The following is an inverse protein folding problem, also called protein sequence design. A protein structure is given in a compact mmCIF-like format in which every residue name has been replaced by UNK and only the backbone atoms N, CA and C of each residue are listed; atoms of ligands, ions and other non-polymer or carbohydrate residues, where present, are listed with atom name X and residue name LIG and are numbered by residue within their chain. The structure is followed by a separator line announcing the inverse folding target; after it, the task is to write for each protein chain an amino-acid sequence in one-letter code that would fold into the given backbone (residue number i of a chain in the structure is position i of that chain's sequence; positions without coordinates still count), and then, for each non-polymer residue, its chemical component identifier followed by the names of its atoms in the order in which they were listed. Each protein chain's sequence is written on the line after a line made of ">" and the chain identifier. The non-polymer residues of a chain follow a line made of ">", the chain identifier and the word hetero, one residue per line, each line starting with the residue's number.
data_IF_354875807520
#
_entry.id   IF_354875807520
#
_cell.length_a   1.000
_cell.length_b   1.000
_cell.length_c   1.000
_cell.angle_alpha   90.00
_cell.angle_beta   90.00
_cell.angle_gamma   90.00
#
_symmetry.space_group_name_H-M   'P 1'
#
loop_
_entity.id
_entity.type
_entity.pdbx_description
1 polymer ?
#
# COMPACT_ATOMS: atom_id res chain seq x y z
N UNK A 1 -35.82 16.36 -2.54
CA UNK A 1 -35.28 15.25 -3.16
C UNK A 1 -34.00 14.96 -2.80
N UNK A 2 -33.76 13.82 -1.99
CA UNK A 2 -32.54 13.55 -1.52
C UNK A 2 -31.81 12.92 -2.67
N UNK A 3 -30.79 13.44 -3.63
CA UNK A 3 -30.28 12.40 -4.77
C UNK A 3 -29.23 11.42 -4.08
N UNK A 4 -29.77 9.89 -4.76
CA UNK A 4 -28.62 8.98 -4.23
C UNK A 4 -27.46 8.61 -5.35
N UNK A 5 -26.53 8.81 -4.36
CA UNK A 5 -25.40 8.88 -4.97
C UNK A 5 -24.82 7.58 -5.57
N UNK A 6 -24.36 6.84 -6.63
CA UNK A 6 -23.81 5.86 -6.93
C UNK A 6 -22.71 5.88 -7.60
N UNK A 7 -21.58 4.83 -6.96
CA UNK A 7 -20.25 4.82 -7.80
C UNK A 7 -20.10 4.26 -9.03
N UNK A 8 -19.98 4.77 -10.10
CA UNK A 8 -19.70 4.61 -11.58
C UNK A 8 -18.43 3.39 -11.91
N UNK A 9 -17.55 3.84 -11.30
CA UNK A 9 -16.44 3.10 -12.19
C UNK A 9 -15.40 3.20 -10.74
N UNK A 10 -14.17 2.68 -10.87
CA UNK A 10 -13.07 2.77 -10.02
C UNK A 10 -11.82 2.23 -10.77
N UNK A 11 -10.36 3.36 -9.87
CA UNK A 11 -9.38 2.62 -10.88
C UNK A 11 -8.28 2.59 -9.28
N UNK A 12 -7.56 1.37 -9.52
CA UNK A 12 -6.44 1.70 -8.08
C UNK A 12 -5.09 0.97 -8.48
N UNK A 13 -3.90 1.33 -8.27
CA UNK A 13 -2.70 0.62 -8.67
C UNK A 13 -2.28 -0.36 -7.15
N UNK A 14 -1.61 -1.10 -7.69
CA UNK A 14 -0.69 -1.78 -6.74
C UNK A 14 0.52 -1.40 -6.62
N UNK A 15 1.02 -0.80 -5.45
CA UNK A 15 2.91 -0.33 -6.01
C UNK A 15 3.54 -1.08 -4.76
N UNK A 16 4.53 -1.93 -5.19
CA UNK A 16 5.49 -2.45 -4.85
C UNK A 16 6.63 -1.55 -4.30
N UNK A 17 6.93 -1.80 -2.69
CA UNK A 17 8.44 -1.40 -2.30
C UNK A 17 9.60 -1.82 -3.33
N UNK A 18 9.47 -2.67 -3.86
CA UNK A 18 10.47 -3.40 -4.79
C UNK A 18 10.58 -3.17 -6.17
N UNK A 19 11.31 -2.67 -6.60
CA UNK A 19 11.70 -1.90 -7.86
C UNK A 19 11.57 -3.36 -9.30
N UNK A 20 11.41 -4.32 -8.57
CA UNK A 20 11.15 -5.23 -9.69
C UNK A 20 9.82 -5.65 -10.06
N UNK A 21 8.93 -5.48 -9.45
CA UNK A 21 7.81 -5.57 -9.50
C UNK A 21 6.47 -4.05 -9.67
N UNK A 22 6.19 -4.66 -11.08
CA UNK A 22 5.16 -3.23 -11.94
C UNK A 22 3.77 -4.44 -11.66
N UNK A 23 2.38 -4.11 -11.51
CA UNK A 23 1.24 -3.94 -11.61
C UNK A 23 0.30 -2.98 -12.79
N UNK A 24 -0.08 -3.66 -13.34
CA UNK A 24 -1.02 -2.61 -14.11
C UNK A 24 -2.08 -2.34 -13.42
N UNK A 25 -2.49 -0.94 -13.70
CA UNK A 25 -4.08 -0.71 -13.23
C UNK A 25 -5.41 -1.26 -13.33
N UNK A 26 -6.14 -1.56 -11.55
CA UNK A 26 -7.58 -2.05 -11.88
C UNK A 26 -8.23 -1.31 -12.32
N UNK A 27 -9.01 -1.04 -13.83
CA UNK A 27 -10.27 0.23 -14.44
C UNK A 27 -11.51 -1.19 -14.49
N UNK A 28 -12.23 -0.35 -14.01
CA UNK A 28 -13.96 -0.72 -14.06
C UNK A 28 -14.63 0.77 -14.06
N UNK A 29 -15.09 0.08 -14.98
CA UNK A 29 -16.69 1.28 -15.04
C UNK A 29 -18.07 0.11 -15.33
N UNK A 30 -18.69 0.72 -14.22
CA UNK A 30 -20.68 0.07 -14.49
C UNK A 30 -20.73 -0.17 -13.23
N UNK A 31 -22.18 -0.84 -13.09
CA UNK A 31 -23.05 -0.95 -11.92
C UNK A 31 -22.23 -1.61 -11.16
N UNK A 32 -22.85 -0.90 -9.60
CA UNK A 32 -22.14 -1.72 -8.08
C UNK A 32 -20.56 -1.72 -7.91
N UNK A 33 -20.17 -0.34 -9.07
CA UNK A 33 -18.51 -0.34 -8.91
C UNK A 33 -17.92 -0.16 -7.37
N UNK A 34 -18.64 0.43 -6.60
CA UNK A 34 -18.64 -0.34 -5.22
C UNK A 34 -18.09 -1.29 -4.73
N UNK A 35 -18.91 -2.00 -4.63
CA UNK A 35 -18.84 -3.88 -4.88
C UNK A 35 -17.87 -4.59 -5.37
N UNK A 36 -17.56 -3.80 -6.56
CA UNK A 36 -17.08 -4.81 -7.38
C UNK A 36 -15.45 -4.53 -7.19
N UNK A 37 -14.94 -3.20 -6.64
CA UNK A 37 -13.51 -2.22 -5.87
C UNK A 37 -13.58 -3.25 -4.70
N UNK A 38 -13.99 -3.46 -3.37
CA UNK A 38 -13.85 -4.31 -2.60
C UNK A 38 -13.81 -5.81 -2.87
N UNK A 39 -14.52 -6.32 -3.25
CA UNK A 39 -14.28 -7.88 -4.33
C UNK A 39 -12.82 -8.12 -5.15
N UNK A 40 -12.88 -7.30 -6.44
CA UNK A 40 -11.34 -6.87 -6.19
C UNK A 40 -10.61 -6.64 -5.60
N UNK A 41 -9.95 -6.20 -4.59
CA UNK A 41 -9.11 -5.67 -3.56
C UNK A 41 -8.71 -6.50 -2.86
N UNK A 42 -9.89 -7.44 -2.50
CA UNK A 42 -10.11 -8.60 -1.54
C UNK A 42 -9.52 -10.02 -2.57
N UNK A 43 -9.46 -9.89 -3.84
CA UNK A 43 -9.33 -10.91 -4.32
C UNK A 43 -7.90 -10.90 -4.56
N UNK A 44 -7.50 -9.90 -5.08
CA UNK A 44 -5.68 -9.03 -5.19
C UNK A 44 -4.66 -9.26 -3.98
N UNK A 45 -5.82 -9.02 -2.86
CA UNK A 45 -4.75 -9.48 -1.43
C UNK A 45 -4.57 -10.50 -0.93
N UNK A 46 -5.61 -11.71 -1.63
CA UNK A 46 -5.24 -13.04 -1.50
C UNK A 46 -4.78 -13.85 -2.09
N UNK A 47 -4.86 -13.53 -3.66
CA UNK A 47 -4.02 -14.15 -4.60
C UNK A 47 -2.97 -13.58 -5.07
N UNK A 48 -2.62 -12.42 -5.01
CA UNK A 48 -1.37 -11.50 -5.56
C UNK A 48 -0.54 -10.98 -4.31
N UNK A 49 -1.08 -10.77 -3.11
CA UNK A 49 -0.64 -9.66 -2.39
C UNK A 49 -0.19 -10.93 -1.19
N UNK A 50 -0.88 -11.48 -0.62
CA UNK A 50 -0.36 -12.30 0.56
C UNK A 50 0.78 -13.58 0.22
N UNK A 51 0.17 -14.15 -1.21
CA UNK A 51 1.49 -15.11 -1.48
C UNK A 51 3.05 -14.40 -1.61
N UNK A 52 3.02 -13.01 -2.31
CA UNK A 52 4.25 -12.36 -2.25
C UNK A 52 5.08 -12.07 -0.97
N UNK A 53 3.94 -11.76 0.60
CA UNK A 53 4.47 -11.08 1.36
C UNK A 53 4.83 -12.44 2.28
N UNK A 54 3.67 -13.58 1.91
CA UNK A 54 4.32 -14.98 2.39
C UNK A 54 5.84 -15.59 1.90
N UNK A 55 5.77 -15.34 0.89
CA UNK A 55 6.94 -16.19 -0.16
C UNK A 55 8.15 -15.53 1.07
N UNK A 56 9.25 -16.39 1.65
CA UNK A 56 10.07 -15.19 2.20
C UNK A 56 11.16 -16.21 1.09
N UNK A 57 12.46 -15.25 0.23
CA UNK A 57 13.18 -15.37 -0.30
C UNK A 57 14.18 -16.08 0.45
N UNK A 58 15.19 -17.15 0.38
CA UNK A 58 16.46 -17.66 0.84
C UNK A 58 17.57 -16.64 0.69
N UNK A 59 18.29 -16.32 2.07
CA UNK A 59 19.12 -15.42 2.11
C UNK A 59 20.62 -15.98 0.83
N UNK A 60 20.34 -15.13 -0.15
CA UNK A 60 21.53 -14.65 -0.88
C UNK A 60 23.32 -14.91 -0.27
N UNK A 61 23.72 -15.98 -0.49
CA UNK A 61 24.98 -16.18 0.52
C UNK A 61 26.16 -15.97 -0.62
N UNK A 62 26.88 -15.23 -0.38
CA UNK A 62 28.56 -15.34 -0.74
C UNK A 62 29.42 -14.73 -0.24
N UNK A 63 30.93 -14.46 -0.96
CA UNK A 63 31.87 -13.98 0.10
C UNK A 63 31.57 -12.30 0.78
N UNK A 64 31.35 -11.55 -0.45
CA UNK A 64 30.83 -10.39 0.59
C UNK A 64 30.45 -10.54 1.97
N UNK A 65 29.18 -11.37 1.62
CA UNK A 65 28.01 -11.15 3.18
C UNK A 65 28.49 -11.64 4.06
N UNK A 66 29.33 -13.27 3.93
CA UNK A 66 30.49 -13.73 4.95
C UNK A 66 31.01 -12.75 6.02
N UNK A 67 31.95 -11.98 5.01
CA UNK A 67 32.77 -10.78 5.70
C UNK A 67 32.52 -9.78 6.17
N UNK A 68 31.27 -9.17 5.96
CA UNK A 68 30.62 -8.47 6.60
C UNK A 68 29.81 -9.01 7.68
N UNK A 69 29.50 -10.17 7.72
CA UNK A 69 29.13 -10.66 8.93
C UNK A 69 30.38 -10.63 9.91
N UNK A 70 31.49 -11.68 9.40
CA UNK A 70 32.71 -11.70 10.17
C UNK A 70 33.40 -10.38 11.19
N UNK A 71 33.74 -9.53 10.04
CA UNK A 71 33.98 -7.86 10.64
C UNK A 71 32.66 -7.43 11.32
N UNK A 72 31.52 -7.85 11.43
CA UNK A 72 30.77 -6.65 12.41
C UNK A 72 30.69 -6.71 13.85
N UNK A 73 30.92 -5.82 14.49
CA UNK A 73 31.17 -5.44 15.75
C UNK A 73 29.83 -5.32 16.27
N UNK A 74 28.73 -4.33 15.46
CA UNK A 74 27.52 -4.15 15.76
C UNK A 74 26.29 -4.92 15.81
N UNK A 75 25.22 -4.61 16.18
CA UNK A 75 24.10 -5.70 15.77
C UNK A 75 23.56 -4.50 14.56
N UNK A 76 22.87 -5.14 13.84
CA UNK A 76 22.26 -4.32 12.51
C UNK A 76 21.32 -3.27 13.01
N UNK A 77 20.62 -4.12 13.72
CA UNK A 77 19.10 -3.61 14.14
C UNK A 77 19.29 -2.63 15.36
N UNK A 78 19.37 -2.43 16.54
CA UNK A 78 19.74 -2.23 17.19
C UNK A 78 21.21 -0.97 17.94
N UNK A 79 21.92 -1.23 17.11
CA UNK A 79 23.02 -0.78 17.01
C UNK A 79 24.34 -1.01 18.34
N UNK A 80 23.59 -2.05 19.52
CA UNK A 80 24.80 -2.33 20.39
C UNK A 80 25.84 -3.08 19.88
N UNK A 81 26.87 -3.44 20.43
CA UNK A 81 28.07 -4.29 20.36
C UNK A 81 27.81 -5.92 20.70
N UNK A 82 28.37 -6.51 19.47
CA UNK A 82 28.23 -8.15 19.49
C UNK A 82 28.41 -8.57 19.98
N UNK A 83 28.69 -9.42 20.77
CA UNK A 83 29.29 -10.45 22.12
C UNK A 83 29.49 -11.60 21.47
N UNK A 84 30.52 -11.91 20.88
CA UNK A 84 30.95 -13.29 19.73
C UNK A 84 31.43 -14.13 20.68
N UNK A 85 30.66 -15.47 20.79
CA UNK A 85 30.81 -16.59 22.07
C UNK A 85 29.72 -16.10 23.29
N UNK A 86 29.12 -15.32 23.49
CA UNK A 86 28.74 -14.77 24.70
C UNK A 86 27.28 -15.26 24.40
N UNK A 87 26.97 -14.41 22.98
CA UNK A 87 25.22 -14.47 22.68
C UNK A 87 25.12 -14.94 21.37
N UNK A 88 23.91 -15.74 20.43
CA UNK A 88 24.01 -15.85 19.29
C UNK A 88 23.16 -14.84 18.23
N UNK A 89 24.65 -15.18 17.44
CA UNK A 89 24.90 -13.96 16.22
C UNK A 89 23.86 -14.37 15.38
N UNK A 90 22.68 -14.03 14.38
CA UNK A 90 22.45 -14.31 13.13
C UNK A 90 22.65 -13.27 12.04
N UNK A 91 22.80 -14.29 11.09
CA UNK A 91 22.45 -13.59 9.41
C UNK A 91 20.85 -12.64 9.15
N UNK A 92 20.78 -11.45 8.99
CA UNK A 92 19.62 -11.05 8.85
C UNK A 92 19.82 -10.16 7.49
N UNK A 93 18.98 -10.84 6.58
CA UNK A 93 18.19 -10.68 5.24
C UNK A 93 17.26 -10.32 5.01
N UNK A 94 16.72 -9.65 4.00
CA UNK A 94 15.57 -8.89 2.98
C UNK A 94 14.70 -9.87 3.31
N UNK A 95 13.70 -10.12 3.85
CA UNK A 95 12.87 -11.39 3.48
C UNK A 95 12.60 -12.09 1.94
N UNK A 96 12.06 -10.53 1.59
CA UNK A 96 11.66 -10.03 -0.05
C UNK A 96 12.37 -10.34 -1.43
N UNK A 97 13.92 -10.00 -0.66
CA UNK A 97 14.90 -10.16 -2.13
C UNK A 97 16.17 -11.30 -1.50
N UNK A 98 16.02 -11.56 -0.53
CA UNK A 98 17.19 -12.37 0.38
C UNK A 98 18.22 -11.50 0.30
N UNK A 99 18.49 -10.66 0.18
CA UNK A 99 19.84 -9.83 0.39
C UNK A 99 20.08 -9.64 2.12
N UNK A 100 21.42 -9.56 1.94
CA UNK A 100 21.90 -9.85 3.44
C UNK A 100 22.19 -8.46 3.74
N UNK A 101 21.45 -7.94 4.91
CA UNK A 101 21.44 -6.80 5.53
C UNK A 101 22.37 -6.71 6.63
N UNK A 102 22.54 -7.47 7.41
CA UNK A 102 23.82 -7.49 8.78
C UNK A 102 23.46 -8.59 9.73
N UNK A 103 24.54 -8.58 10.66
CA UNK A 103 24.66 -9.06 11.61
C UNK A 103 23.75 -8.79 12.52
N UNK A 104 23.06 -9.49 13.77
CA UNK A 104 22.01 -9.40 14.63
C UNK A 104 22.04 -9.74 15.88
N UNK A 105 21.93 -9.57 17.02
CA UNK A 105 21.26 -10.21 17.72
C UNK A 105 20.13 -10.93 17.67
N UNK A 106 20.48 -12.35 17.88
CA UNK A 106 19.20 -13.47 18.17
C UNK A 106 17.81 -12.56 18.22
N UNK A 107 17.70 -12.15 19.50
CA UNK A 107 16.51 -11.61 20.19
C UNK A 107 16.00 -10.20 19.26
N UNK A 108 17.04 -9.63 18.80
CA UNK A 108 16.65 -8.57 17.76
C UNK A 108 16.10 -8.90 16.47
N UNK A 109 16.56 -9.84 15.89
CA UNK A 109 16.09 -10.72 14.63
C UNK A 109 14.80 -11.11 15.41
N UNK A 110 14.47 -12.04 16.00
CA UNK A 110 13.23 -12.12 16.48
C UNK A 110 12.27 -11.08 16.72
N UNK A 111 12.17 -10.33 16.80
CA UNK A 111 11.61 -8.95 17.19
C UNK A 111 11.30 -8.12 16.02
N UNK A 112 11.73 -8.42 14.88
CA UNK A 112 11.79 -7.69 13.40
C UNK A 112 10.27 -9.26 13.03
N UNK A 113 10.71 -10.26 13.36
CA UNK A 113 9.55 -11.17 12.95
C UNK A 113 8.07 -10.69 13.36
N UNK A 114 7.37 -9.36 12.54
CA UNK A 114 5.84 -9.04 12.52
C UNK A 114 5.42 -10.50 12.63
N UNK A 115 4.07 -10.41 13.87
CA UNK A 115 3.32 -11.45 13.52
C UNK A 115 2.58 -11.69 12.37
N UNK A 116 2.50 -12.42 11.49
CA UNK A 116 1.46 -12.55 10.17
C UNK A 116 0.14 -12.05 10.58
N UNK A 117 -0.47 -12.00 11.88
CA UNK A 117 -1.62 -12.00 12.66
C UNK A 117 -2.28 -10.31 12.40
N UNK A 118 -1.12 -9.50 12.16
CA UNK A 118 -1.47 -8.38 12.06
C UNK A 118 -1.34 -7.48 11.01
N UNK A 119 -0.94 -8.28 9.88
CA UNK A 119 -0.84 -7.99 8.61
C UNK A 119 -2.03 -6.80 7.97
N UNK A 120 -1.77 -5.59 8.11
CA UNK A 120 -2.91 -4.65 6.77
C UNK A 120 -2.04 -4.03 5.46
N UNK A 121 -3.11 -4.48 4.61
CA UNK A 121 -2.99 -3.86 3.66
C UNK A 121 -3.34 -2.61 3.70
N UNK A 122 -2.53 -1.18 3.77
CA UNK A 122 -3.02 -0.04 3.51
C UNK A 122 -3.50 0.45 2.01
N UNK A 123 -5.31 0.71 1.80
CA UNK A 123 -5.57 1.34 0.67
C UNK A 123 -5.70 2.82 0.16
N UNK A 124 -4.66 3.63 -0.30
CA UNK A 124 -4.26 4.90 -0.04
C UNK A 124 -5.88 5.72 -0.84
N UNK A 125 -6.15 6.87 -0.46
CA UNK A 125 -7.02 7.59 -0.80
C UNK A 125 -6.88 8.90 -1.12
N UNK A 126 -7.10 9.61 -1.82
CA UNK A 126 -7.06 11.36 -1.40
C UNK A 126 -8.19 12.17 -1.34
N UNK A 127 -8.88 12.99 -0.07
CA UNK A 127 -10.17 13.20 -0.09
C UNK A 127 -11.42 12.35 0.42
N UNK A 128 -11.25 11.21 0.73
CA UNK A 128 -11.68 10.24 0.80
C UNK A 128 -13.28 9.87 1.69
N UNK A 129 -12.61 10.58 3.09
CA UNK A 129 -12.87 10.51 4.62
C UNK A 129 -14.58 10.79 4.09
N UNK A 130 -14.62 11.79 3.57
CA UNK A 130 -15.59 12.74 3.19
C UNK A 130 -16.67 12.61 2.36
N UNK A 131 -16.24 11.29 1.45
CA UNK A 131 -17.22 10.98 0.43
C UNK A 131 -17.01 9.39 -0.05
N UNK A 132 -16.06 9.32 -0.88
CA UNK A 132 -16.25 7.80 -1.28
C UNK A 132 -16.28 6.96 -0.73
N UNK A 133 -15.61 6.91 1.16
CA UNK A 133 -15.88 6.13 1.81
C UNK A 133 -17.33 5.73 2.28
N UNK A 134 -17.81 6.69 1.90
CA UNK A 134 -20.08 6.49 2.86
C UNK A 134 -20.23 5.42 1.18
N UNK A 135 -19.48 5.38 -0.25
CA UNK A 135 -20.01 4.81 -1.39
C UNK A 135 -19.87 3.53 -0.63
N UNK A 136 -18.26 3.39 -0.56
CA UNK A 136 -17.21 1.98 -0.38
C UNK A 136 -18.54 1.08 1.22
N UNK A 137 -18.46 2.18 2.56
CA UNK A 137 -19.30 1.30 3.50
C UNK A 137 -20.61 1.01 2.96
N UNK A 138 -21.42 1.25 1.85
CA UNK A 138 -22.69 0.58 1.66
C UNK A 138 -22.52 -0.68 0.79
N UNK A 139 -21.30 -0.72 0.10
CA UNK A 139 -21.34 -2.14 -0.40
C UNK A 139 -20.09 -3.52 0.26
N UNK A 140 -20.31 -3.19 1.79
CA UNK A 140 -19.56 -3.69 2.63
C UNK A 140 -20.46 -4.82 3.03
N UNK A 141 -20.02 -6.52 2.77
CA UNK A 141 -20.61 -7.48 3.30
C UNK A 141 -19.91 -8.28 4.11
N UNK A 142 -20.66 -9.16 5.05
CA UNK A 142 -20.17 -9.72 5.98
C UNK A 142 -18.65 -10.60 5.63
N UNK A 143 -18.73 -11.33 4.38
CA UNK A 143 -18.26 -11.94 3.67
C UNK A 143 -16.73 -11.41 3.60
N UNK A 144 -16.76 -9.88 3.88
CA UNK A 144 -15.58 -8.82 3.42
C UNK A 144 -14.59 -8.79 4.57
N UNK A 145 -15.22 -8.78 6.11
CA UNK A 145 -14.42 -9.43 7.02
C UNK A 145 -15.01 -8.62 8.06
N UNK A 146 -14.09 -8.22 8.96
CA UNK A 146 -14.49 -7.32 9.89
C UNK A 146 -14.33 -5.89 9.66
N UNK A 147 -15.37 -5.39 9.97
CA UNK A 147 -15.21 -3.66 9.77
C UNK A 147 -14.46 -3.07 11.16
N UNK A 148 -13.95 -2.44 10.95
CA UNK A 148 -13.41 -1.15 11.88
C UNK A 148 -13.47 0.14 11.29
N UNK A 149 -14.30 1.14 12.20
CA UNK A 149 -14.19 2.68 12.04
C UNK A 149 -13.80 3.12 13.08
N UNK A 150 -12.99 4.11 12.54
CA UNK A 150 -12.95 5.33 14.09
C UNK A 150 -13.59 6.55 13.32
N UNK A 151 -14.95 7.04 13.54
CA UNK A 151 -15.47 8.20 12.99
C UNK A 151 -14.73 9.31 13.92
N UNK A 152 -14.60 10.45 12.83
CA UNK A 152 -14.34 11.89 13.75
C UNK A 152 -15.40 12.84 13.98
N UNK A 153 -16.86 12.33 13.06
CA UNK A 153 -18.18 12.82 12.94
C UNK A 153 -19.34 11.51 12.80
N UNK A 154 -20.32 11.96 12.78
CA UNK A 154 -21.36 11.27 12.20
C UNK A 154 -21.13 10.56 10.07
N UNK A 155 -20.22 12.36 9.82
CA UNK A 155 -20.61 11.62 8.68
C UNK A 155 -18.66 12.32 8.14
N UNK A 156 -17.77 11.58 8.90
CA UNK A 156 -16.14 11.75 8.73
C UNK A 156 -15.67 11.08 9.35
N UNK A 157 -15.10 9.91 8.93
CA UNK A 157 -13.79 8.84 9.09
C UNK A 157 -12.31 9.51 9.48
N UNK A 158 -11.95 8.71 10.00
CA UNK A 158 -10.67 9.04 10.71
C UNK A 158 -9.74 7.89 10.09
N UNK A 159 -10.56 6.40 10.23
CA UNK A 159 -10.21 4.98 9.93
C UNK A 159 -10.94 4.24 9.49
N UNK A 160 -10.42 3.83 8.27
CA UNK A 160 -11.62 2.46 7.68
C UNK A 160 -10.58 1.33 8.01
N UNK A 161 -11.64 0.37 8.34
CA UNK A 161 -10.76 -0.95 8.06
C UNK A 161 -11.91 -2.23 7.49
N UNK A 162 -11.19 -2.90 7.23
CA UNK A 162 -12.23 -3.93 6.10
C UNK A 162 -11.24 -5.11 5.93
N UNK A 163 -11.42 -6.14 6.88
CA UNK A 163 -10.54 -7.47 7.47
C UNK A 163 -9.04 -7.17 7.19
N UNK A 164 -8.21 -7.33 6.47
CA UNK A 164 -7.02 -6.87 6.22
C UNK A 164 -6.59 -5.92 5.64
N UNK A 165 -7.67 -4.97 5.36
CA UNK A 165 -7.71 -3.56 4.37
C UNK A 165 -7.31 -2.82 5.55
N UNK A 166 -6.63 -1.67 5.34
CA UNK A 166 -6.75 -0.30 6.10
C UNK A 166 -6.34 0.58 4.97
N UNK A 167 -7.63 1.39 5.27
CA UNK A 167 -7.86 2.82 3.97
C UNK A 167 -7.78 3.67 5.32
N UNK A 168 -6.89 4.99 3.84
CA UNK A 168 -5.89 5.98 4.47
C UNK A 168 -6.33 6.90 3.43
N UNK A 169 -6.49 7.78 4.04
CA UNK A 169 -7.08 9.03 3.61
C UNK A 169 -5.69 10.11 3.42
N UNK A 170 -5.10 10.43 2.32
CA UNK A 170 -3.25 11.33 2.42
C UNK A 170 -4.12 12.47 2.51
N UNK A 171 -5.35 13.08 2.13
CA UNK A 171 -5.89 14.60 2.31
C UNK A 171 -5.60 15.14 4.14
N UNK A 172 -5.33 13.72 4.75
CA UNK A 172 -5.78 14.01 6.22
C UNK A 172 -3.62 14.41 6.83
N UNK A 173 -3.43 13.71 6.17
CA UNK A 173 -1.76 13.28 6.67
C UNK A 173 -1.31 15.04 5.90
N UNK A 174 -1.77 15.58 4.60
CA UNK A 174 -0.68 16.52 3.63
C UNK A 174 -1.58 17.57 4.18
N UNK A 175 -1.88 18.39 5.18
CA UNK A 175 -2.84 19.56 5.33
C UNK A 175 -4.19 19.55 4.55
N UNK A 176 -4.97 18.95 4.06
CA UNK A 176 -5.64 19.16 3.26
C UNK A 176 -5.73 19.67 1.75
N UNK A 177 -4.64 19.84 1.20
CA UNK A 177 -4.24 20.28 0.04
C UNK A 177 -4.97 19.29 -1.04
N UNK A 178 -4.92 20.38 -1.90
CA UNK A 178 -5.79 19.66 -3.17
C UNK A 178 -4.57 18.09 -4.18
N UNK A 179 -5.05 17.50 -4.57
CA UNK A 179 -4.28 16.74 -5.87
C UNK A 179 -3.72 17.45 -6.68
N UNK A 180 -4.63 19.25 -7.15
CA UNK A 180 -3.90 19.86 -8.17
C UNK A 180 -2.94 20.51 -7.76
N UNK A 181 -2.86 21.41 -6.25
CA UNK A 181 -1.53 21.73 -5.32
C UNK A 181 -0.87 20.92 -5.34
N UNK A 182 -0.58 19.75 -5.36
CA UNK A 182 0.33 18.66 -4.97
C UNK A 182 0.91 18.12 -6.25
N UNK A 183 0.63 18.21 -7.09
CA UNK A 183 1.38 17.81 -8.35
C UNK A 183 1.75 18.58 -8.66
N UNK A 184 1.18 20.85 -8.73
CA UNK A 184 2.42 21.78 -9.19
C UNK A 184 3.43 21.68 -8.37
N UNK A 185 3.56 21.13 -6.97
CA UNK A 185 5.00 21.24 -5.41
C UNK A 185 5.70 20.12 -6.68
N UNK A 186 5.48 19.31 -7.67
CA UNK A 186 6.31 18.11 -7.78
C UNK A 186 7.17 18.91 -9.05
N UNK A 187 8.16 17.96 -8.84
CA UNK A 187 9.31 17.95 -10.55
C UNK A 187 9.08 17.00 -10.97
N UNK A 188 9.25 17.11 -12.60
CA UNK A 188 9.16 16.52 -13.53
C UNK A 188 9.73 14.87 -13.25
N UNK A 189 10.76 14.75 -12.92
CA UNK A 189 11.35 13.67 -12.00
C UNK A 189 10.85 12.66 -11.34
N UNK A 190 9.80 13.51 -10.37
CA UNK A 190 8.71 12.66 -9.49
C UNK A 190 7.93 12.04 -10.04
N UNK A 191 7.35 12.50 -10.99
CA UNK A 191 5.65 11.60 -11.89
C UNK A 191 6.56 9.66 -12.51
N UNK A 192 7.41 9.15 -11.44
CA UNK A 192 8.13 8.02 -11.82
C UNK A 192 6.90 7.30 -12.32
N UNK A 193 5.75 6.82 -11.46
CA UNK A 193 4.35 5.79 -11.80
C UNK A 193 3.99 6.64 -12.83
N UNK A 194 3.34 7.77 -12.97
CA UNK A 194 2.87 8.30 -13.85
C UNK A 194 3.76 8.37 -15.27
N UNK A 195 4.97 8.41 -15.46
CA UNK A 195 5.67 8.14 -16.87
C UNK A 195 5.76 6.40 -17.17
N UNK A 196 5.48 5.92 -16.04
CA UNK A 196 5.88 4.53 -15.86
C UNK A 196 4.73 3.87 -16.74
N UNK A 197 3.28 4.30 -16.31
CA UNK A 197 1.99 4.16 -16.82
C UNK A 197 1.68 4.27 -18.09
N UNK A 198 1.74 5.63 -18.45
CA UNK A 198 1.67 7.01 -19.37
C UNK A 198 2.80 7.54 -20.55
N UNK A 199 3.53 6.47 -20.92
CA UNK A 199 5.13 7.22 -21.37
C UNK A 199 5.18 8.18 -22.29
N UNK A 200 3.79 8.11 -23.25
CA UNK A 200 3.16 8.79 -24.52
C UNK A 200 2.75 10.13 -23.96
N UNK A 201 1.82 10.06 -22.49
CA UNK A 201 0.92 11.04 -22.38
C UNK A 201 0.89 12.01 -20.73
N UNK A 202 2.15 11.28 -20.23
CA UNK A 202 2.68 11.49 -18.52
C UNK A 202 2.22 12.82 -18.78
N UNK A 203 2.42 13.89 -19.08
CA UNK A 203 2.48 15.52 -19.28
C UNK A 203 1.14 16.35 -18.70
N UNK A 204 0.10 15.74 -19.11
CA UNK A 204 -1.62 15.60 -19.08
C UNK A 204 -1.90 15.22 -17.75
N UNK A 205 -1.13 14.29 -17.39
CA UNK A 205 -1.68 13.56 -16.12
C UNK A 205 -0.97 14.29 -14.71
N UNK A 206 -0.26 15.33 -14.89
CA UNK A 206 0.79 16.42 -14.06
C UNK A 206 -0.01 17.43 -13.39
N UNK A 207 -1.93 17.49 -13.89
CA UNK A 207 -2.88 18.25 -13.32
C UNK A 207 -4.03 17.22 -13.27
N UNK A 208 -4.81 18.06 -12.21
CA UNK A 208 -6.17 17.68 -12.41
C UNK A 208 -6.91 17.89 -13.58
N UNK A 209 -7.10 16.65 -14.07
CA UNK A 209 -8.52 17.12 -15.32
C UNK A 209 -9.61 17.32 -15.15
N UNK A 210 -10.27 17.83 -16.26
CA UNK A 210 -11.70 17.87 -16.16
C UNK A 210 -12.42 16.89 -15.97
N UNK A 211 -13.57 16.19 -15.00
CA UNK A 211 -13.98 14.86 -15.15
C UNK A 211 -15.43 15.12 -16.15
N UNK A 212 -14.96 13.92 -17.27
CA UNK A 212 -15.91 13.63 -18.64
C UNK A 212 -17.56 13.36 -18.40
N UNK A 213 -18.14 14.06 -17.27
CA UNK A 213 -19.61 13.86 -17.22
C UNK A 213 -20.21 13.50 -18.36
N UNK A 214 -20.44 14.44 -19.25
CA UNK A 214 -21.46 13.70 -20.91
C UNK A 214 -20.95 12.32 -20.93
N UNK A 215 -19.24 12.21 -21.05
CA UNK A 215 -19.16 10.76 -21.55
C UNK A 215 -19.87 9.41 -20.24
N UNK A 216 -19.97 9.91 -19.22
CA UNK A 216 -20.67 8.66 -17.98
C UNK A 216 -22.08 9.22 -17.60
N UNK A 217 -22.60 9.88 -18.41
CA UNK A 217 -24.23 10.23 -18.17
C UNK A 217 -25.61 9.54 -18.49
N UNK A 218 -24.95 8.37 -19.08
CA UNK A 218 -25.77 6.77 -19.37
C UNK A 218 -24.82 6.04 -18.88
N UNK A 219 -25.43 4.89 -18.27
CA UNK A 219 -24.74 3.22 -18.26
C UNK A 219 -25.61 2.85 -19.86
N UNK A 220 -24.37 2.48 -20.60
CA UNK A 220 -24.61 1.42 -21.40
C UNK A 220 -24.43 0.11 -21.72
#
# INVERSE_FOLDING_TARGET
>A
HLQKHHAMGYCYLIESFLETETFAPRIYTGEDAAKHFLDSLIDDLETVIKPRINNISTMIYNDDAEQRFNKAEKCWICENPLHRGEEIIVRHHNHATGEYCGAAHQKCNLLLKQPKKYFRLPVVFHGASNYDWHLILQAVKRRHGVLTCIAKTMERYITLGIGDLIFRDSAMHLAHQSLDSMAKDLQPKDFIITKRLFPKHWELLTRKLPYPYDYFSKWS
#
